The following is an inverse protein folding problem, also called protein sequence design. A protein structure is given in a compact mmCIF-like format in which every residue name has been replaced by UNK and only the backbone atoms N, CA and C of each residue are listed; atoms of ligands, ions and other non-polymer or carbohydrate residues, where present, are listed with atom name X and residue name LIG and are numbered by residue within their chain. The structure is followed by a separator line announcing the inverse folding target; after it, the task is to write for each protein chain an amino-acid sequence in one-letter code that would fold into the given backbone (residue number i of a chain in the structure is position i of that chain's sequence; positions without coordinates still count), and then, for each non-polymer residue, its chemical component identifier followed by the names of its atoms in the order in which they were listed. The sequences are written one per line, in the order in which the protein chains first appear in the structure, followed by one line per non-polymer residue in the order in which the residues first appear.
data_IF_685310586632
#
_entry.id   IF_685310586632
#
_cell.length_a   1.000
_cell.length_b   1.000
_cell.length_c   1.000
_cell.angle_alpha   90.00
_cell.angle_beta   90.00
_cell.angle_gamma   90.00
#
_symmetry.space_group_name_H-M   'P 1'
#
loop_
_entity.id
_entity.type
_entity.pdbx_description
1 polymer ?
#
# COMPACT_ATOMS: atom_id res chain seq x y z
N UNK A 1 -2.26 12.72 3.30
CA UNK A 1 -2.12 11.74 4.06
C UNK A 1 -3.08 11.75 5.23
N UNK A 2 -3.97 12.22 5.59
CA UNK A 2 -4.88 12.24 6.67
C UNK A 2 -6.35 11.40 5.84
N UNK A 3 -6.53 11.30 5.03
CA UNK A 3 -7.75 10.96 4.41
C UNK A 3 -6.89 9.63 4.12
N UNK A 4 -6.15 9.06 3.46
CA UNK A 4 -5.74 7.50 3.45
C UNK A 4 -5.86 6.88 5.04
N UNK A 5 -4.94 7.56 6.00
CA UNK A 5 -5.39 7.05 7.98
C UNK A 5 -6.60 7.14 8.34
N UNK A 6 -7.60 8.05 8.04
CA UNK A 6 -8.81 7.90 8.25
C UNK A 6 -9.38 6.70 7.66
N UNK A 7 -9.20 6.42 6.05
CA UNK A 7 -10.02 5.38 5.58
C UNK A 7 -9.52 4.04 5.81
N UNK A 8 -8.36 4.10 6.33
CA UNK A 8 -7.30 2.66 6.55
C UNK A 8 -8.26 2.18 8.05
N UNK A 9 -8.14 3.50 8.63
CA UNK A 9 -8.97 2.92 10.43
C UNK A 9 -10.35 2.57 9.89
N UNK A 10 -10.90 3.17 9.18
CA UNK A 10 -12.49 2.66 9.17
C UNK A 10 -12.51 1.44 8.17
N UNK A 11 -11.96 1.19 7.63
CA UNK A 11 -11.54 -0.12 7.30
C UNK A 11 -11.38 -1.14 7.73
N UNK A 12 -10.30 -0.38 9.10
CA UNK A 12 -10.44 -2.01 10.14
C UNK A 12 -11.42 -1.91 11.05
N UNK A 13 -12.22 -0.92 11.30
CA UNK A 13 -13.33 -1.21 11.95
C UNK A 13 -14.72 -1.84 11.26
N UNK A 14 -14.70 -1.62 10.39
CA UNK A 14 -15.56 -2.51 9.10
C UNK A 14 -15.40 -3.97 9.46
N UNK A 15 -13.96 -4.44 8.77
CA UNK A 15 -13.24 -5.79 8.91
C UNK A 15 -13.63 -6.52 10.26
N UNK A 16 -13.91 -6.19 11.73
CA UNK A 16 -14.21 -6.41 12.95
C UNK A 16 -15.57 -6.72 12.85
N UNK A 17 -16.29 -5.83 12.38
CA UNK A 17 -17.74 -6.22 12.35
C UNK A 17 -18.65 -6.84 11.12
N UNK A 18 -17.58 -7.04 9.56
CA UNK A 18 -18.87 -6.85 8.63
C UNK A 18 -17.30 -7.48 7.89
N UNK A 19 -17.59 -9.16 7.79
CA UNK A 19 -16.66 -9.78 7.03
C UNK A 19 -17.08 -10.39 5.70
N UNK A 20 -15.85 -9.55 4.72
CA UNK A 20 -16.18 -9.44 3.02
C UNK A 20 -15.07 -10.03 2.64
N UNK A 21 -15.63 -10.96 1.62
CA UNK A 21 -15.23 -12.15 1.17
C UNK A 21 -15.86 -12.45 -0.38
N UNK A 22 -15.38 -13.30 -0.84
CA UNK A 22 -16.32 -14.09 -1.63
C UNK A 22 -17.12 -15.35 -1.71
N UNK A 23 -17.51 -15.48 -0.47
CA UNK A 23 -18.12 -16.00 0.71
C UNK A 23 -19.81 -16.18 0.44
N UNK A 24 -20.74 -15.98 0.23
CA UNK A 24 -22.03 -16.06 -0.11
C UNK A 24 -22.53 -15.49 1.47
N UNK A 25 -22.28 -16.07 2.53
CA UNK A 25 -22.52 -15.67 3.82
C UNK A 25 -21.99 -14.32 4.16
N UNK A 26 -20.87 -13.71 3.39
CA UNK A 26 -20.39 -12.55 3.59
C UNK A 26 -20.89 -11.18 2.79
N UNK A 27 -20.41 -10.02 2.96
CA UNK A 27 -20.35 -8.90 2.52
C UNK A 27 -19.85 -8.83 1.08
N UNK A 28 -20.54 -8.51 0.01
CA UNK A 28 -19.90 -9.04 -1.52
C UNK A 28 -19.26 -7.80 -1.95
N UNK A 29 -18.14 -7.23 -1.44
CA UNK A 29 -17.87 -5.90 -2.22
C UNK A 29 -16.42 -6.58 -3.22
N UNK A 30 -16.57 -5.65 -4.37
CA UNK A 30 -15.32 -5.81 -5.13
C UNK A 30 -14.83 -4.49 -5.24
N UNK A 31 -13.33 -4.35 -4.59
CA UNK A 31 -12.52 -3.29 -4.48
C UNK A 31 -11.16 -3.56 -5.96
N UNK A 32 -11.85 -2.33 -6.37
CA UNK A 32 -10.51 -2.54 -8.41
C UNK A 32 -9.69 -1.66 -8.14
N UNK A 33 -8.72 -1.98 -8.39
CA UNK A 33 -7.15 -1.05 -8.00
C UNK A 33 -6.45 -0.99 -9.82
N UNK A 34 -5.88 0.09 -9.84
CA UNK A 34 -4.74 -0.02 -11.27
C UNK A 34 -3.54 0.11 -10.77
N UNK A 35 -3.05 -0.80 -11.91
CA UNK A 35 -1.23 -0.51 -11.87
C UNK A 35 -0.58 0.40 -11.73
N UNK A 36 -0.03 0.91 -11.12
CA UNK A 36 0.56 2.04 -11.05
C UNK A 36 1.91 2.45 -12.06
N UNK A 37 2.26 1.09 -12.25
CA UNK A 37 3.06 1.00 -13.32
C UNK A 37 2.49 0.69 -15.01
N UNK A 38 1.40 -0.18 -14.69
CA UNK A 38 0.90 -0.24 -16.65
C UNK A 38 -0.74 -0.01 -16.28
N UNK A 39 -1.06 1.26 -16.90
CA UNK A 39 -2.26 1.97 -16.70
C UNK A 39 -3.54 0.80 -17.01
N UNK A 40 -3.11 0.15 -18.14
CA UNK A 40 -3.88 -1.03 -19.00
C UNK A 40 -4.75 -2.08 -17.84
N UNK A 41 -3.67 -2.40 -16.60
CA UNK A 41 -3.69 -3.69 -16.04
C UNK A 41 -4.47 -3.19 -14.64
N UNK A 42 -5.67 -4.19 -14.71
CA UNK A 42 -6.45 -3.72 -12.96
C UNK A 42 -6.47 -5.20 -12.55
N UNK A 43 -6.61 -4.71 -11.42
CA UNK A 43 -6.54 -6.21 -10.27
C UNK A 43 -8.25 -5.82 -9.73
N UNK A 44 -9.62 -6.96 -9.58
CA UNK A 44 -10.24 -6.83 -8.56
C UNK A 44 -10.17 -8.39 -8.13
N UNK A 45 -10.62 -7.35 -6.54
CA UNK A 45 -10.50 -8.68 -5.64
C UNK A 45 -12.14 -8.40 -4.49
N UNK A 46 -12.48 -9.12 -4.06
CA UNK A 46 -13.58 -9.13 -2.96
C UNK A 46 -13.28 -9.62 -1.57
N UNK A 47 -12.23 -8.78 -1.13
CA UNK A 47 -11.32 -8.65 -0.04
C UNK A 47 -10.96 -7.52 0.57
N UNK A 48 -11.27 -7.32 1.82
CA UNK A 48 -10.81 -5.84 2.78
C UNK A 48 -9.40 -6.22 2.86
N UNK A 49 -8.81 -7.33 2.74
CA UNK A 49 -7.19 -7.20 3.27
C UNK A 49 -6.63 -6.54 1.72
N UNK A 50 -7.22 -7.15 0.65
CA UNK A 50 -6.69 -6.24 -0.66
C UNK A 50 -6.50 -4.84 -0.98
N UNK A 51 -7.65 -4.48 -0.07
CA UNK A 51 -7.91 -2.87 0.27
C UNK A 51 -6.97 -2.55 0.84
N UNK A 52 -7.10 -2.82 1.95
CA UNK A 52 -6.03 -2.31 3.22
C UNK A 52 -4.64 -2.23 2.54
N UNK A 53 -4.00 -3.48 2.16
CA UNK A 53 -3.04 -3.29 1.17
C UNK A 53 -2.48 -2.45 0.12
N UNK A 54 -3.95 -1.85 -0.45
CA UNK A 54 -3.41 -0.90 -1.55
C UNK A 54 -3.08 0.04 -1.42
N UNK A 55 -4.05 0.63 -0.32
CA UNK A 55 -4.31 1.76 0.98
C UNK A 55 -2.75 2.23 1.49
N UNK A 56 -1.80 0.77 2.01
CA UNK A 56 -0.50 0.73 2.63
C UNK A 56 0.32 1.50 1.28
N UNK A 57 0.02 0.64 0.03
CA UNK A 57 1.02 1.11 -0.48
C UNK A 57 0.74 2.24 -1.42
N UNK A 58 -0.55 3.01 -1.21
CA UNK A 58 -1.12 4.64 -1.75
C UNK A 58 0.17 5.38 -0.80
N UNK A 59 -0.47 5.15 0.66
CA UNK A 59 0.57 6.02 1.74
C UNK A 59 1.88 6.00 1.42
N UNK A 60 2.69 4.84 1.22
CA UNK A 60 4.17 4.44 1.31
C UNK A 60 4.79 5.57 -0.49
N UNK A 61 4.04 5.29 -1.14
CA UNK A 61 3.78 6.11 -2.40
C UNK A 61 4.07 7.53 -2.13
N UNK A 62 3.60 7.97 -1.14
CA UNK A 62 3.27 9.36 -0.96
C UNK A 62 4.36 9.97 -0.44
N UNK A 63 4.55 9.33 1.06
CA UNK A 63 5.79 9.52 1.50
C UNK A 63 6.99 9.23 0.84
N UNK A 64 7.29 8.59 -0.02
CA UNK A 64 8.58 8.29 -0.70
C UNK A 64 8.64 9.92 -1.40
N UNK A 65 7.42 10.27 -2.21
CA UNK A 65 7.62 11.65 -3.21
C UNK A 65 7.55 12.55 -2.31
N UNK A 66 7.32 12.63 -0.92
CA UNK A 66 7.49 14.31 0.08
C UNK A 66 8.68 13.74 0.59
N UNK A 67 9.26 12.56 0.49
CA UNK A 67 10.96 12.41 0.87
C UNK A 67 11.74 12.61 -0.08
N UNK A 68 11.37 12.87 -1.42
CA UNK A 68 12.38 13.31 -2.30
C UNK A 68 12.65 14.72 -2.19
N UNK A 69 11.37 15.38 -2.31
CA UNK A 69 11.05 16.70 -2.35
C UNK A 69 11.59 17.54 -1.27
N UNK A 70 12.05 17.08 -0.09
CA UNK A 70 12.40 17.78 0.89
C UNK A 70 13.98 18.04 0.53
N UNK A 71 14.25 18.89 1.09
CA UNK A 71 15.86 19.33 0.71
C UNK A 71 16.50 19.12 1.64
N UNK A 72 17.97 18.75 1.39
CA UNK A 72 18.75 18.18 1.74
C UNK A 72 20.09 18.86 2.78
N UNK A 73 19.76 20.02 2.30
CA UNK A 73 20.75 21.38 2.50
C UNK A 73 21.25 21.96 3.86
N UNK A 74 20.33 21.17 4.88
CA UNK A 74 20.14 21.22 6.32
C UNK A 74 20.53 20.01 7.04
N UNK A 75 20.63 20.05 8.16
CA UNK A 75 20.66 19.00 8.89
C UNK A 75 19.04 18.73 9.51
N UNK A 76 18.50 19.61 9.79
CA UNK A 76 17.13 19.31 10.36
C UNK A 76 16.63 18.90 8.64
N UNK A 77 16.45 18.99 7.54
CA UNK A 77 16.07 18.68 6.23
C UNK A 77 16.55 16.82 6.15
N UNK A 78 17.61 16.94 6.18
CA UNK A 78 18.64 15.20 6.28
C UNK A 78 17.50 14.57 7.05
N UNK A 79 17.39 14.80 8.28
CA UNK A 79 16.59 13.95 9.45
C UNK A 79 15.11 13.91 8.77
N UNK A 80 14.59 15.21 8.59
CA UNK A 80 13.22 14.76 8.20
C UNK A 80 13.12 13.76 6.79
N UNK A 81 13.95 13.87 5.59
CA UNK A 81 13.79 13.15 4.57
C UNK A 81 13.79 11.70 5.24
N UNK A 82 14.92 11.73 6.35
CA UNK A 82 15.43 9.71 6.99
C UNK A 82 13.85 9.81 7.39
N UNK A 83 13.53 10.31 8.30
CA UNK A 83 12.26 9.98 8.69
C UNK A 83 11.12 9.92 7.77
N UNK A 84 10.95 10.60 7.12
CA UNK A 84 9.70 10.18 5.86
C UNK A 84 10.46 9.29 5.07
N UNK A 85 11.03 8.87 4.49
CA UNK A 85 11.47 7.37 3.77
C UNK A 85 11.57 5.96 5.09
N UNK A 86 11.82 6.17 6.34
CA UNK A 86 11.24 5.68 6.62
C UNK A 86 10.23 4.71 7.19
N UNK A 87 9.25 6.03 7.14
CA UNK A 87 8.19 5.64 7.20
C UNK A 87 7.36 5.49 5.62
N UNK A 88 7.79 5.67 5.13
CA UNK A 88 7.55 4.87 3.54
C UNK A 88 7.91 3.55 3.38
N UNK A 89 9.20 2.93 3.95
CA UNK A 89 9.29 1.91 4.06
C UNK A 89 8.72 0.90 4.81
N UNK A 90 8.18 1.12 6.05
CA UNK A 90 6.94 0.81 7.02
C UNK A 90 6.02 0.61 6.30
N UNK A 91 5.73 1.49 5.66
CA UNK A 91 3.96 1.23 5.10
C UNK A 91 4.21 0.24 3.98
N UNK A 92 5.44 0.24 2.64
CA UNK A 92 5.81 -0.72 2.13
C UNK A 92 5.74 -2.28 2.54
N UNK A 93 6.20 -2.57 3.76
CA UNK A 93 6.69 -3.69 4.19
C UNK A 93 5.33 -4.00 4.73
N UNK A 94 4.64 -3.31 5.46
CA UNK A 94 3.30 -3.56 5.92
C UNK A 94 2.12 -3.94 4.70
N UNK A 95 2.27 -3.12 3.91
CA UNK A 95 1.57 -3.51 2.36
C UNK A 95 1.63 -4.88 1.96
N UNK A 96 3.31 -5.25 2.29
CA UNK A 96 3.68 -6.94 1.61
C UNK A 96 3.04 -7.77 2.46
N UNK A 97 3.37 -7.27 3.73
CA UNK A 97 2.95 -8.67 4.88
C UNK A 97 1.27 -8.36 4.45
N UNK A 98 0.71 -7.70 4.61
CA UNK A 98 -1.36 -7.82 4.59
C UNK A 98 -1.03 -9.10 3.14
N UNK A 99 -0.25 -8.55 1.76
CA UNK A 99 -0.17 -9.35 0.80
C UNK A 99 -0.30 -10.79 0.77
N UNK A 100 0.84 -10.83 1.49
CA UNK A 100 1.62 -12.04 1.83
C UNK A 100 0.86 -13.72 2.83
N UNK A 101 0.11 -12.79 3.47
CA UNK A 101 -0.79 -13.39 4.65
C UNK A 101 -2.25 -14.03 4.30
N UNK A 102 -2.79 -13.82 2.96
CA UNK A 102 -3.52 -13.88 2.18
C UNK A 102 -4.16 -14.64 0.94
N UNK A 103 -4.24 -15.76 0.69
CA UNK A 103 -3.65 -16.64 -0.25
C UNK A 103 -4.94 -16.42 -2.12
N UNK A 104 -5.36 -15.53 -1.45
CA UNK A 104 -6.56 -15.29 -2.59
C UNK A 104 -5.90 -13.73 -3.43
N UNK A 105 -4.54 -13.32 -3.35
CA UNK A 105 -4.03 -12.02 -4.11
C UNK A 105 -3.44 -12.75 -5.36
N UNK A 106 -4.09 -11.65 -6.06
CA UNK A 106 -3.92 -11.40 -7.55
C UNK A 106 -2.57 -12.27 -8.03
N UNK A 107 -2.16 -13.79 -8.57
CA UNK A 107 -0.88 -14.45 -9.19
C UNK A 107 -0.40 -13.56 -9.62
N UNK A 108 -0.80 -12.41 -10.62
CA UNK A 108 -0.04 -11.75 -11.34
C UNK A 108 0.93 -10.68 -10.73
N UNK A 109 0.16 -10.37 -9.22
CA UNK A 109 0.86 -9.08 -8.53
C UNK A 109 2.28 -9.54 -8.18
N UNK A 110 2.83 -11.05 -8.34
CA UNK A 110 4.17 -11.72 -7.95
C UNK A 110 5.09 -10.70 -8.88
N UNK A 111 4.51 -10.56 -9.61
CA UNK A 111 6.43 -9.82 -10.59
C UNK A 111 5.56 -8.04 -10.21
N UNK A 112 5.10 -7.66 -9.45
CA UNK A 112 5.54 -6.69 -8.39
C UNK A 112 6.53 -6.67 -7.42
N UNK A 113 7.72 -7.67 -7.48
CA UNK A 113 8.58 -7.84 -6.91
C UNK A 113 9.51 -6.35 -6.78
N UNK A 114 8.66 -5.64 -5.64
CA UNK A 114 9.63 -4.86 -4.88
C UNK A 114 11.25 -4.30 -4.89
N UNK A 115 11.73 -5.40 -5.51
CA UNK A 115 13.17 -5.23 -5.85
C UNK A 115 13.85 -4.51 -7.25
N UNK A 116 13.16 -3.61 -7.39
CA UNK A 116 13.77 -3.05 -8.70
C UNK A 116 13.44 -1.62 -8.66
N UNK A 117 12.99 -0.59 -7.13
CA UNK A 117 13.59 0.65 -6.84
C UNK A 117 14.38 0.82 -6.74
N UNK A 118 14.96 0.08 -6.00
CA UNK A 118 16.13 0.06 -5.20
C UNK A 118 17.68 -0.26 -5.91
N UNK A 119 17.44 -0.29 -7.34
CA UNK A 119 19.12 -0.56 -7.81
C UNK A 119 19.53 1.26 -7.78
N UNK A 120 20.07 1.20 -6.63
CA UNK A 120 21.10 2.57 -6.87
C UNK A 120 22.09 2.31 -8.23
N UNK A 121 22.07 3.44 -8.99
CA UNK A 121 23.21 3.69 -9.79
C UNK A 121 24.18 3.97 -9.19
N UNK A 122 25.06 2.92 -9.18
CA UNK A 122 26.50 3.10 -8.67
C UNK A 122 27.16 4.13 -9.95
#
# INVERSE_FOLDING_TARGET
MDHFTKYYAALRAIEIRFPVSSDNSHVNISFKWHDAFRDKQTCTQKNIHFEKAAILFCMAAIASQKGLDISRKTEAGVTEAVKTFALSAGAHSAAAMAHLNHPGFCARQKSLSIPKLFRLQT
#
